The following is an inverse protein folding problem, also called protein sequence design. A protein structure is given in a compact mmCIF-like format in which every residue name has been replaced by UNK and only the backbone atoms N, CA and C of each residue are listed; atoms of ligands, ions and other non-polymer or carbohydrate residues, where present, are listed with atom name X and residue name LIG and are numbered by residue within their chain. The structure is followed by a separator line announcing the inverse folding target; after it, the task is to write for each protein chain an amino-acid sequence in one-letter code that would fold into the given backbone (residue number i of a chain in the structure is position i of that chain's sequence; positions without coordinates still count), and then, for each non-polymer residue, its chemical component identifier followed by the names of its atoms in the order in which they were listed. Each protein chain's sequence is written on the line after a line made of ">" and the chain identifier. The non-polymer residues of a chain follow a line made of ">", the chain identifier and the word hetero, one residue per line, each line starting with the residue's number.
data_IF_520038701382
#
_entry.id   IF_520038701382
#
_cell.length_a   1.000
_cell.length_b   1.000
_cell.length_c   1.000
_cell.angle_alpha   90.00
_cell.angle_beta   90.00
_cell.angle_gamma   90.00
#
_symmetry.space_group_name_H-M   'P 1'
#
loop_
_entity.id
_entity.type
_entity.pdbx_description
1 polymer ?
#
# COMPACT_ATOMS: atom_id res chain seq x y z
N UNK A 1 2.31 10.43 12.57
CA UNK A 1 1.51 9.25 12.41
C UNK A 1 2.85 7.81 12.97
N UNK A 2 2.39 6.75 13.17
CA UNK A 2 2.92 5.91 13.51
C UNK A 2 3.27 5.33 12.13
N UNK A 3 4.31 4.48 12.21
CA UNK A 3 4.68 3.90 10.74
C UNK A 3 3.51 2.29 10.69
N UNK A 4 2.88 1.88 11.67
CA UNK A 4 2.32 0.36 11.47
C UNK A 4 1.02 0.81 11.52
N UNK A 5 0.41 2.36 11.76
CA UNK A 5 -0.81 2.96 11.33
C UNK A 5 -1.08 3.05 9.68
N UNK A 6 0.13 3.39 8.90
CA UNK A 6 0.16 3.77 7.54
C UNK A 6 0.27 2.39 6.33
N UNK A 7 1.52 1.17 7.43
CA UNK A 7 0.99 0.27 6.50
C UNK A 7 -0.46 -0.70 6.64
N UNK A 8 -1.30 -0.63 7.27
CA UNK A 8 -2.71 -0.96 7.96
C UNK A 8 -3.42 -0.14 7.20
N UNK A 9 -3.36 1.03 6.93
CA UNK A 9 -4.03 1.45 5.74
C UNK A 9 -3.89 1.46 4.21
N UNK A 10 -2.68 1.29 3.90
CA UNK A 10 -2.31 0.64 2.73
C UNK A 10 -2.91 -0.86 2.75
N UNK A 11 -2.62 -1.87 3.14
CA UNK A 11 -3.05 -2.96 3.45
C UNK A 11 -4.80 -3.08 3.07
N UNK A 12 -5.59 -2.36 3.96
CA UNK A 12 -6.76 -2.39 4.13
C UNK A 12 -7.16 -1.86 2.51
N UNK A 13 -6.88 -0.75 1.65
CA UNK A 13 -6.63 -0.42 0.63
C UNK A 13 -6.80 -1.27 -0.30
N UNK A 14 -5.25 -2.03 -0.23
CA UNK A 14 -5.11 -2.96 -1.31
C UNK A 14 -6.19 -4.28 -1.57
N UNK A 15 -6.20 -4.55 0.22
CA UNK A 15 -7.57 -6.25 0.26
C UNK A 15 -9.10 -5.40 -0.58
N UNK A 16 -9.52 -4.27 -0.29
CA UNK A 16 -10.56 -3.48 -0.92
C UNK A 16 -10.92 -3.51 -2.36
N UNK A 17 -9.43 -3.28 -2.94
CA UNK A 17 -9.17 -3.16 -4.49
C UNK A 17 -9.51 -4.62 -4.93
N UNK A 18 -8.79 -5.56 -4.22
CA UNK A 18 -8.78 -7.22 -4.70
C UNK A 18 -10.16 -7.51 -4.31
N UNK A 19 -10.91 -7.58 -3.47
CA UNK A 19 -12.41 -7.70 -3.22
C UNK A 19 -13.28 -7.18 -4.07
N UNK A 20 -13.10 -6.18 -4.75
CA UNK A 20 -14.05 -5.31 -5.75
C UNK A 20 -13.38 -6.20 -6.57
N UNK A 21 -12.42 -5.96 -7.10
CA UNK A 21 -12.33 -7.08 -8.62
C UNK A 21 -13.00 -8.43 -8.46
N UNK A 22 -13.24 -9.34 -7.12
CA UNK A 22 -13.58 -10.44 -7.22
C UNK A 22 -15.06 -10.52 -7.46
N UNK A 23 -15.66 -9.25 -6.68
CA UNK A 23 -16.82 -8.91 -6.66
C UNK A 23 -17.40 -8.82 -7.94
N UNK A 24 -16.92 -7.81 -8.52
CA UNK A 24 -16.75 -7.48 -10.29
C UNK A 24 -16.72 -8.28 -10.90
N UNK A 25 -15.76 -9.70 -11.11
CA UNK A 25 -15.99 -10.74 -11.95
C UNK A 25 -16.99 -11.51 -11.92
N UNK A 26 -17.73 -11.92 -10.43
CA UNK A 26 -18.58 -12.59 -10.44
C UNK A 26 -19.81 -12.05 -10.78
N UNK A 27 -20.00 -11.05 -10.83
CA UNK A 27 -21.05 -9.83 -11.30
C UNK A 27 -21.33 -10.17 -12.48
N UNK A 28 -20.06 -10.17 -13.41
CA UNK A 28 -20.06 -10.63 -14.75
C UNK A 28 -20.64 -12.69 -15.18
N UNK A 29 -20.13 -13.16 -14.66
CA UNK A 29 -20.45 -14.50 -14.65
C UNK A 29 -21.79 -14.48 -14.59
N UNK A 30 -22.42 -14.03 -13.52
CA UNK A 30 -23.57 -14.10 -13.10
C UNK A 30 -24.93 -13.51 -14.26
N UNK A 31 -24.15 -12.38 -14.92
CA UNK A 31 -25.10 -11.40 -15.72
C UNK A 31 -24.82 -12.29 -17.32
N UNK A 32 -23.47 -12.82 -17.76
CA UNK A 32 -23.08 -13.95 -18.46
C UNK A 32 -24.46 -15.19 -19.00
N UNK A 33 -23.95 -15.97 -17.21
CA UNK A 33 -25.59 -17.04 -17.02
C UNK A 33 -26.95 -16.21 -17.03
N UNK A 34 -27.63 -14.95 -16.81
CA UNK A 34 -28.46 -14.40 -16.99
C UNK A 34 -28.71 -14.36 -18.38
N UNK A 35 -27.76 -13.48 -19.25
CA UNK A 35 -28.25 -13.50 -20.98
C UNK A 35 -28.58 -14.94 -21.31
N UNK A 36 -27.47 -15.60 -21.32
CA UNK A 36 -28.20 -17.27 -21.97
C UNK A 36 -29.24 -17.68 -21.41
N UNK A 37 -29.50 -17.43 -20.20
CA UNK A 37 -31.11 -18.22 -19.81
C UNK A 37 -31.67 -17.51 -20.51
N UNK A 38 -31.76 -15.93 -20.40
CA UNK A 38 -32.63 -15.40 -21.11
C UNK A 38 -33.28 -15.59 -23.09
N UNK A 39 -31.89 -15.27 -23.52
CA UNK A 39 -31.67 -15.87 -25.25
C UNK A 39 -32.54 -17.14 -25.54
N UNK A 40 -31.49 -18.26 -24.05
CA UNK A 40 -32.16 -19.62 -24.48
C UNK A 40 -33.83 -19.70 -24.65
N UNK A 41 -34.45 -18.73 -23.39
CA UNK A 41 -36.06 -19.05 -23.24
C UNK A 41 -36.56 -18.21 -24.32
N UNK A 42 -35.91 -17.43 -24.95
CA UNK A 42 -36.82 -16.35 -26.21
C UNK A 42 -36.54 -17.63 -27.30
N UNK A 43 -35.74 -18.31 -27.39
CA UNK A 43 -35.74 -19.04 -28.46
C UNK A 43 -36.30 -20.24 -28.30
N UNK A 44 -36.10 -21.37 -27.04
CA UNK A 44 -37.27 -22.32 -27.05
C UNK A 44 -38.75 -21.78 -27.11
N UNK A 45 -39.39 -20.48 -26.52
CA UNK A 45 -40.67 -19.93 -26.74
C UNK A 45 -40.75 -20.07 -28.31
N UNK A 46 -40.10 -19.38 -29.02
CA UNK A 46 -40.36 -19.82 -30.82
C UNK A 46 -40.28 -20.94 -30.89
N UNK A 47 -39.45 -22.09 -30.52
CA UNK A 47 -39.30 -23.09 -31.39
C UNK A 47 -40.63 -23.98 -32.03
N UNK A 48 -40.98 -25.05 -32.87
CA UNK A 48 -41.85 -25.73 -33.31
C UNK A 48 -41.02 -26.83 -33.78
N UNK A 49 -39.91 -27.44 -34.15
CA UNK A 49 -39.10 -28.32 -34.33
C UNK A 49 -38.68 -28.87 -33.33
N UNK A 50 -38.44 -30.48 -33.08
CA UNK A 50 -38.17 -30.98 -32.21
C UNK A 50 -36.21 -31.39 -32.20
N UNK A 51 -35.69 -30.81 -33.40
CA UNK A 51 -34.36 -30.81 -33.37
C UNK A 51 -33.74 -29.50 -33.22
N UNK A 52 -32.61 -29.65 -32.96
CA UNK A 52 -31.35 -28.11 -33.21
C UNK A 52 -31.34 -28.29 -34.31
N UNK A 53 -31.89 -27.50 -35.19
CA UNK A 53 -32.14 -26.65 -36.06
C UNK A 53 -30.91 -25.26 -36.32
N UNK A 54 -30.48 -25.12 -37.78
CA UNK A 54 -29.78 -23.94 -37.80
C UNK A 54 -30.14 -23.12 -37.37
N UNK A 55 -31.62 -22.45 -37.68
CA UNK A 55 -32.51 -21.70 -37.37
C UNK A 55 -32.59 -21.48 -35.61
N UNK A 56 -32.64 -22.78 -35.27
CA UNK A 56 -32.62 -22.40 -33.53
C UNK A 56 -31.26 -21.55 -32.98
N UNK A 57 -29.91 -22.13 -33.82
CA UNK A 57 -28.97 -21.80 -33.30
C UNK A 57 -28.68 -20.02 -33.59
N UNK A 58 -29.23 -19.45 -34.87
CA UNK A 58 -29.29 -18.58 -35.19
C UNK A 58 -30.64 -17.45 -34.03
N UNK A 59 -31.63 -18.03 -33.60
CA UNK A 59 -32.40 -17.20 -33.29
C UNK A 59 -31.70 -17.16 -31.52
N UNK A 60 -30.81 -18.33 -31.08
CA UNK A 60 -30.46 -17.65 -30.02
C UNK A 60 -29.46 -16.82 -30.27
N UNK A 61 -28.69 -16.94 -30.96
CA UNK A 61 -27.73 -15.90 -30.95
C UNK A 61 -27.87 -14.55 -30.97
N UNK A 62 -29.46 -14.17 -31.73
CA UNK A 62 -29.82 -12.85 -31.90
C UNK A 62 -30.36 -12.59 -30.81
N UNK A 63 -30.58 -13.22 -29.48
CA UNK A 63 -31.35 -13.24 -28.57
C UNK A 63 -30.32 -13.00 -27.15
N UNK A 64 -29.23 -13.34 -27.63
CA UNK A 64 -28.06 -12.77 -27.06
C UNK A 64 -27.79 -11.15 -26.89
N UNK A 65 -27.91 -10.15 -25.95
CA UNK A 65 -27.52 -8.84 -25.28
C UNK A 65 -25.88 -8.96 -25.77
N UNK A 66 -25.02 -9.68 -24.82
CA UNK A 66 -23.50 -9.58 -24.95
C UNK A 66 -22.96 -10.00 -26.10
N UNK A 67 -22.43 -9.70 -27.07
CA UNK A 67 -22.21 -9.58 -28.07
C UNK A 67 -21.10 -10.80 -28.84
N UNK A 68 -20.14 -10.81 -27.40
CA UNK A 68 -19.12 -11.86 -27.63
C UNK A 68 -19.34 -13.32 -27.48
N UNK A 69 -20.41 -13.52 -26.24
CA UNK A 69 -20.59 -14.63 -26.34
C UNK A 69 -21.84 -15.12 -27.80
N UNK A 70 -22.36 -14.09 -28.59
CA UNK A 70 -22.74 -14.80 -29.96
C UNK A 70 -21.43 -15.94 -30.75
N UNK A 71 -20.50 -15.99 -30.67
CA UNK A 71 -19.59 -16.41 -31.15
C UNK A 71 -19.12 -17.63 -30.37
N UNK A 72 -19.03 -17.96 -28.73
CA UNK A 72 -18.51 -18.45 -28.14
C UNK A 72 -19.31 -19.38 -27.33
N UNK A 73 -21.00 -19.04 -27.35
CA UNK A 73 -22.25 -19.78 -27.25
C UNK A 73 -22.83 -20.84 -27.66
N UNK A 74 -23.55 -21.78 -27.67
CA UNK A 74 -24.03 -22.61 -28.20
C UNK A 74 -24.96 -23.57 -27.82
N UNK A 75 -25.86 -23.88 -28.06
CA UNK A 75 -27.44 -24.57 -27.58
C UNK A 75 -27.14 -26.23 -27.60
N UNK A 76 -27.18 -27.11 -26.42
CA UNK A 76 -27.00 -28.25 -26.47
C UNK A 76 -27.94 -28.93 -26.36
N UNK A 77 -28.68 -30.77 -26.07
CA UNK A 77 -29.34 -30.91 -25.19
C UNK A 77 -28.52 -30.92 -24.15
N UNK A 78 -29.04 -30.93 -22.72
CA UNK A 78 -28.68 -30.99 -21.22
C UNK A 78 -27.96 -32.14 -21.34
N UNK A 79 -26.73 -32.53 -21.49
CA UNK A 79 -25.41 -33.28 -21.57
C UNK A 79 -24.90 -33.03 -20.01
N UNK A 80 -24.65 -34.00 -19.11
CA UNK A 80 -24.11 -33.92 -18.13
C UNK A 80 -22.97 -32.88 -17.77
N UNK A 81 -22.58 -32.26 -16.19
CA UNK A 81 -21.94 -31.11 -15.85
C UNK A 81 -20.43 -31.60 -16.81
N UNK A 82 -20.30 -30.32 -17.56
CA UNK A 82 -18.52 -29.92 -18.31
C UNK A 82 -18.62 -29.44 -17.36
N UNK A 83 -17.29 -29.56 -16.31
CA UNK A 83 -16.51 -28.62 -15.31
C UNK A 83 -15.75 -27.35 -15.82
N UNK A 84 -15.78 -26.99 -17.09
CA UNK A 84 -14.99 -25.81 -17.38
C UNK A 84 -15.59 -24.90 -18.08
N UNK A 85 -17.23 -25.26 -18.55
CA UNK A 85 -18.16 -24.19 -19.26
C UNK A 85 -19.24 -23.61 -18.34
N UNK A 86 -18.99 -22.12 -18.57
CA UNK A 86 -20.12 -21.29 -17.92
C UNK A 86 -21.80 -21.91 -18.64
N UNK A 87 -22.61 -22.51 -18.14
CA UNK A 87 -23.55 -23.04 -18.40
C UNK A 87 -24.95 -22.16 -18.04
N UNK A 88 -26.38 -22.57 -18.98
CA UNK A 88 -27.72 -21.96 -18.75
C UNK A 88 -28.02 -23.16 -17.41
N UNK A 89 -29.29 -23.09 -17.05
CA UNK A 89 -30.40 -23.75 -16.56
C UNK A 89 -30.77 -24.33 -17.52
N UNK A 90 -30.84 -25.41 -16.76
CA UNK A 90 -31.52 -26.63 -17.67
C UNK A 90 -33.13 -25.88 -18.11
N UNK A 91 -33.60 -25.87 -18.98
CA UNK A 91 -35.00 -25.53 -19.55
C UNK A 91 -35.51 -26.95 -19.80
N UNK A 92 -36.95 -27.60 -20.03
CA UNK A 92 -37.75 -28.65 -20.23
C UNK A 92 -38.57 -27.21 -21.32
N UNK A 93 -38.25 -28.67 -22.96
CA UNK A 93 -39.26 -27.93 -23.86
C UNK A 93 -40.17 -28.98 -24.43
N UNK A 94 -41.51 -28.90 -24.10
CA UNK A 94 -42.24 -30.02 -24.54
C UNK A 94 -43.25 -29.74 -25.78
N UNK A 95 -43.38 -31.04 -26.87
CA UNK A 95 -44.07 -30.37 -28.33
C UNK A 95 -44.56 -31.80 -28.72
N UNK A 96 -45.78 -31.76 -29.09
CA UNK A 96 -45.99 -33.06 -29.65
C UNK A 96 -46.23 -34.42 -29.14
N UNK A 97 -46.07 -34.53 -27.33
CA UNK A 97 -45.55 -35.67 -26.67
C UNK A 97 -44.07 -35.88 -26.45
N UNK A 98 -42.98 -34.90 -26.90
CA UNK A 98 -42.03 -35.39 -26.74
C UNK A 98 -41.03 -34.20 -25.48
N UNK A 99 -40.58 -34.68 -24.84
CA UNK A 99 -39.87 -33.73 -23.44
C UNK A 99 -38.35 -33.63 -23.77
N UNK A 100 -38.12 -32.39 -23.55
CA UNK A 100 -36.41 -32.43 -24.28
C UNK A 100 -36.01 -31.34 -22.96
N UNK A 101 -34.60 -31.29 -22.50
CA UNK A 101 -34.01 -30.87 -21.91
C UNK A 101 -32.89 -29.96 -22.47
N UNK A 102 -33.09 -28.55 -22.76
CA UNK A 102 -32.13 -27.88 -23.47
C UNK A 102 -31.27 -26.81 -22.55
N UNK A 103 -30.11 -27.05 -22.65
CA UNK A 103 -29.20 -26.12 -22.26
C UNK A 103 -27.67 -25.41 -22.90
N UNK A 104 -27.59 -23.65 -22.66
CA UNK A 104 -26.37 -23.10 -23.26
C UNK A 104 -25.07 -23.34 -22.62
N UNK A 105 -24.35 -23.38 -23.36
CA UNK A 105 -22.99 -23.41 -23.04
C UNK A 105 -22.07 -22.08 -23.34
N UNK A 106 -21.17 -21.64 -22.82
CA UNK A 106 -20.47 -20.90 -23.15
C UNK A 106 -18.79 -21.13 -22.80
N UNK A 107 -17.86 -21.14 -23.60
CA UNK A 107 -16.74 -21.48 -23.86
C UNK A 107 -15.91 -20.18 -23.67
N UNK A 108 -16.19 -19.36 -21.86
CA UNK A 108 -15.21 -18.18 -21.45
C UNK A 108 -14.45 -18.77 -21.04
N UNK A 109 -13.28 -18.18 -21.12
CA UNK A 109 -11.54 -18.30 -20.59
C UNK A 109 -11.77 -16.83 -19.27
N UNK A 110 -11.55 -17.27 -18.44
CA UNK A 110 -10.96 -16.35 -17.26
C UNK A 110 -10.74 -15.15 -17.68
N UNK A 111 -10.15 -14.37 -18.76
CA UNK A 111 -9.76 -13.27 -19.52
C UNK A 111 -10.72 -12.66 -20.15
N UNK A 112 -11.88 -13.63 -20.57
CA UNK A 112 -13.11 -12.85 -21.10
C UNK A 112 -14.21 -12.26 -20.28
N UNK A 113 -14.13 -13.47 -18.92
CA UNK A 113 -15.15 -12.58 -18.31
C UNK A 113 -14.26 -11.51 -17.83
N UNK A 114 -12.99 -11.44 -17.41
CA UNK A 114 -12.35 -10.24 -16.96
C UNK A 114 -12.39 -9.23 -17.88
N UNK A 115 -12.70 -9.87 -18.66
CA UNK A 115 -12.65 -7.93 -19.65
C UNK A 115 -13.95 -7.78 -20.25
N UNK A 116 -15.30 -8.41 -19.25
CA UNK A 116 -16.66 -8.21 -19.23
C UNK A 116 -16.95 -7.63 -18.53
N UNK A 117 -16.27 -7.53 -17.46
CA UNK A 117 -16.36 -7.06 -15.59
C UNK A 117 -15.96 -5.57 -15.40
N UNK A 118 -16.42 -4.89 -15.09
CA UNK A 118 -16.55 -3.39 -14.84
C UNK A 118 -15.18 -3.52 -13.46
N UNK A 119 -14.50 -3.48 -13.88
CA UNK A 119 -12.50 -3.22 -12.67
C UNK A 119 -12.75 -1.33 -12.66
N UNK A 120 -13.40 -0.56 -12.68
CA UNK A 120 -13.40 1.04 -12.46
C UNK A 120 -12.84 1.28 -11.01
N UNK A 121 -13.81 0.23 -10.68
CA UNK A 121 -13.69 0.41 -8.74
C UNK A 121 -12.16 -0.42 -7.85
N UNK A 122 -12.32 -1.27 -8.90
CA UNK A 122 -11.06 -1.81 -8.25
C UNK A 122 -9.49 -1.11 -8.86
N UNK A 123 -9.87 -0.60 -9.80
CA UNK A 123 -8.84 0.25 -10.22
C UNK A 123 -8.81 1.55 -9.55
N UNK A 124 -9.80 2.58 -9.17
CA UNK A 124 -9.50 3.53 -8.32
C UNK A 124 -9.08 2.71 -6.89
N UNK A 125 -9.36 2.09 -6.57
CA UNK A 125 -8.66 1.66 -5.04
C UNK A 125 -7.27 1.51 -4.94
N UNK A 126 -6.59 0.71 -6.37
CA UNK A 126 -4.94 0.51 -6.78
C UNK A 126 -4.48 1.87 -6.36
N UNK A 127 -5.40 2.50 -7.69
CA UNK A 127 -4.51 4.08 -7.62
C UNK A 127 -4.19 4.77 -6.14
N UNK A 128 -5.56 4.82 -5.79
CA UNK A 128 -5.58 5.34 -4.13
C UNK A 128 -4.49 4.79 -3.18
N UNK A 129 -4.33 3.74 -2.98
CA UNK A 129 -2.75 2.92 -2.71
C UNK A 129 -1.52 3.47 -2.95
N UNK A 130 -1.69 3.07 -4.24
CA UNK A 130 -0.60 3.65 -4.73
C UNK A 130 -0.12 5.52 -4.72
N UNK A 131 -1.35 6.16 -4.01
CA UNK A 131 -0.82 7.98 -3.94
C UNK A 131 -0.84 7.86 -2.39
N UNK A 132 -1.35 7.16 -1.67
CA UNK A 132 -1.00 6.55 -0.52
C UNK A 132 0.31 6.25 0.09
N UNK A 133 0.63 5.20 -0.90
CA UNK A 133 2.66 4.62 -0.37
C UNK A 133 3.05 5.93 -0.80
N UNK A 134 3.04 6.79 -2.17
CA UNK A 134 4.15 7.52 -2.35
C UNK A 134 4.19 8.78 -1.24
N UNK A 135 2.75 9.04 -0.71
CA UNK A 135 2.26 10.15 0.18
C UNK A 135 3.50 9.60 1.52
N UNK A 136 2.79 8.78 2.35
CA UNK A 136 3.43 7.90 3.43
C UNK A 136 5.40 8.10 3.16
N UNK A 137 5.94 7.58 2.01
CA UNK A 137 7.24 7.40 2.04
C UNK A 137 8.02 9.04 2.02
N UNK A 138 7.18 9.68 1.08
CA UNK A 138 7.57 10.94 1.54
C UNK A 138 7.60 11.48 2.79
N UNK A 139 6.58 11.64 3.40
CA UNK A 139 6.29 11.89 5.06
C UNK A 139 7.51 11.46 5.79
N UNK A 140 7.65 9.88 5.78
CA UNK A 140 8.90 9.26 6.44
C UNK A 140 9.97 9.97 5.92
N UNK A 141 10.10 10.28 4.93
CA UNK A 141 11.88 10.53 3.88
C UNK A 141 12.08 12.20 5.00
N UNK A 142 10.82 12.90 4.78
CA UNK A 142 11.29 14.23 5.43
C UNK A 142 11.32 14.06 7.11
N UNK A 143 10.96 13.32 7.54
CA UNK A 143 10.75 12.74 9.02
C UNK A 143 11.84 12.37 9.25
N UNK A 144 12.39 11.34 8.87
CA UNK A 144 13.75 10.88 8.51
C UNK A 144 15.03 12.02 8.57
N UNK A 145 15.03 12.44 7.70
CA UNK A 145 15.84 13.83 7.11
C UNK A 145 16.38 14.73 8.21
N UNK A 146 15.70 14.39 9.20
CA UNK A 146 16.26 15.43 10.28
C UNK A 146 16.80 14.86 11.68
N UNK A 147 16.97 13.41 11.73
CA UNK A 147 17.72 12.63 12.70
C UNK A 147 18.92 12.38 12.12
N UNK A 148 20.00 13.01 13.12
CA UNK A 148 21.14 12.43 13.34
C UNK A 148 21.52 11.11 14.53
N UNK A 149 21.26 10.44 14.06
CA UNK A 149 21.55 9.14 15.25
C UNK A 149 23.31 9.19 15.50
N UNK A 150 23.96 9.33 16.98
CA UNK A 150 25.40 9.70 17.17
C UNK A 150 25.17 8.73 18.44
N UNK A 151 26.35 7.32 18.21
CA UNK A 151 26.36 6.47 19.00
C UNK A 151 24.68 5.98 19.90
N UNK A 152 24.37 5.74 21.45
CA UNK A 152 23.17 5.83 21.59
C UNK A 152 22.27 7.06 21.50
N UNK A 153 22.22 8.14 20.68
CA UNK A 153 21.69 9.49 20.86
C UNK A 153 21.16 9.35 19.92
N UNK A 154 19.67 10.11 19.51
CA UNK A 154 19.13 10.45 18.73
C UNK A 154 18.97 12.08 18.51
N UNK A 155 19.66 13.09 17.44
CA UNK A 155 19.44 14.13 17.79
C UNK A 155 18.24 14.32 16.35
N UNK A 156 16.74 14.81 17.13
CA UNK A 156 15.95 15.40 16.13
C UNK A 156 15.68 16.97 15.84
N UNK A 157 16.07 17.26 14.11
CA UNK A 157 16.78 18.85 14.23
C UNK A 157 14.97 18.93 14.31
N UNK A 158 13.90 18.63 13.81
CA UNK A 158 12.91 19.06 14.14
C UNK A 158 12.03 19.60 15.27
N UNK A 159 12.50 19.29 16.56
CA UNK A 159 11.94 19.72 17.83
C UNK A 159 13.38 20.33 18.60
N UNK A 160 14.75 20.24 18.29
CA UNK A 160 15.63 20.57 18.78
C UNK A 160 15.88 19.53 19.78
N UNK A 161 15.75 18.44 20.11
CA UNK A 161 15.28 17.45 20.87
C UNK A 161 16.46 16.41 20.98
N UNK A 162 17.31 16.09 22.10
CA UNK A 162 18.49 15.18 22.24
C UNK A 162 17.34 13.93 22.88
N UNK A 163 17.41 12.74 22.18
CA UNK A 163 16.56 11.80 22.67
C UNK A 163 17.67 9.76 22.96
N UNK A 164 17.44 9.41 24.05
CA UNK A 164 18.25 8.15 23.84
C UNK A 164 17.77 6.85 22.85
N UNK A 165 18.16 6.24 22.84
CA UNK A 165 17.60 5.21 21.83
C UNK A 165 16.89 4.37 22.16
N UNK A 166 15.98 4.59 23.35
CA UNK A 166 14.57 4.12 23.88
C UNK A 166 13.84 5.27 24.06
N UNK A 167 14.33 6.56 22.90
CA UNK A 167 12.96 7.44 22.81
C UNK A 167 13.13 8.25 24.16
N UNK A 168 13.73 8.31 25.35
CA UNK A 168 13.42 9.11 26.06
C UNK A 168 14.40 10.70 25.85
N UNK A 169 13.88 11.54 26.35
CA UNK A 169 14.20 12.95 26.24
C UNK A 169 15.81 12.80 27.33
N UNK A 170 16.98 13.20 26.73
CA UNK A 170 17.52 14.21 27.46
C UNK A 170 17.58 14.98 28.17
N UNK A 171 17.64 15.30 29.31
CA UNK A 171 17.63 16.57 29.91
C UNK A 171 19.06 17.49 29.74
N UNK A 172 19.25 17.60 29.03
CA UNK A 172 20.52 18.70 29.09
C UNK A 172 20.19 20.35 29.47
N UNK A 173 20.69 20.92 29.75
CA UNK A 173 20.62 22.61 30.46
C UNK A 173 21.06 23.24 28.50
N UNK A 174 20.61 24.34 28.87
CA UNK A 174 20.42 25.08 27.48
C UNK A 174 22.07 25.38 26.76
N UNK A 175 22.82 25.66 27.81
CA UNK A 175 23.86 25.88 27.26
C UNK A 175 25.23 24.27 27.04
N UNK A 176 24.64 23.37 28.01
CA UNK A 176 25.00 22.06 27.18
C UNK A 176 24.31 21.61 25.91
N UNK A 177 22.62 22.25 25.71
CA UNK A 177 22.47 22.05 24.44
C UNK A 177 23.14 22.65 23.45
N UNK A 178 23.30 23.64 23.58
CA UNK A 178 24.27 24.49 22.77
C UNK A 178 25.10 23.78 22.29
N UNK A 179 26.06 23.40 23.13
CA UNK A 179 27.57 22.72 23.01
C UNK A 179 27.50 21.81 22.33
N UNK A 180 26.05 20.13 22.62
CA UNK A 180 26.04 19.66 21.88
C UNK A 180 25.75 19.56 20.08
N UNK A 181 25.24 20.90 19.74
CA UNK A 181 24.92 21.19 18.89
C UNK A 181 25.99 21.62 18.10
N UNK A 182 26.83 22.17 18.52
CA UNK A 182 28.24 23.19 18.25
C UNK A 182 29.11 21.84 17.48
N UNK A 183 29.13 20.16 18.80
CA UNK A 183 29.93 19.28 18.54
C UNK A 183 28.55 18.79 17.53
N UNK A 184 27.74 18.38 16.88
CA UNK A 184 27.16 18.04 15.99
C UNK A 184 27.43 18.43 14.71
N UNK A 185 26.98 19.76 14.29
CA UNK A 185 27.58 20.91 13.02
C UNK A 185 29.00 20.76 12.85
N UNK A 186 30.22 20.17 13.34
CA UNK A 186 31.57 20.28 13.45
C UNK A 186 32.05 19.32 12.56
N UNK A 187 32.54 19.84 11.47
CA UNK A 187 33.40 18.64 11.22
C UNK A 187 34.25 17.86 11.82
N UNK A 188 34.27 16.78 11.85
CA UNK A 188 34.77 15.80 12.66
C UNK A 188 34.45 15.99 13.97
N UNK A 189 33.95 16.34 14.26
CA UNK A 189 33.19 16.74 15.94
C UNK A 189 34.37 17.72 16.71
N UNK A 190 35.37 18.07 16.19
CA UNK A 190 36.28 19.09 16.74
C UNK A 190 36.13 20.12 16.86
N UNK A 191 36.09 20.70 18.19
CA UNK A 191 36.05 22.58 18.32
C UNK A 191 37.20 23.07 18.94
N UNK A 192 37.68 23.91 18.35
CA UNK A 192 38.43 24.52 19.19
C UNK A 192 37.88 25.35 20.71
N UNK A 193 38.96 25.58 21.90
CA UNK A 193 38.48 26.17 22.95
C UNK A 193 38.05 27.77 22.51
N UNK A 194 38.32 28.10 21.67
CA UNK A 194 38.00 29.61 21.40
C UNK A 194 36.80 29.92 20.37
N UNK A 195 36.31 29.01 19.64
CA UNK A 195 35.22 28.72 19.09
C UNK A 195 34.46 28.48 19.81
N UNK A 196 34.53 27.85 20.98
CA UNK A 196 33.11 27.29 21.66
C UNK A 196 33.32 28.46 22.62
N UNK A 197 33.99 29.03 23.18
CA UNK A 197 33.85 30.54 24.06
C UNK A 197 33.55 31.88 23.54
N UNK A 198 33.88 32.00 22.25
CA UNK A 198 33.37 33.18 21.77
C UNK A 198 31.66 32.61 21.13
N UNK A 199 31.54 31.50 20.72
CA UNK A 199 29.89 31.31 20.15
C UNK A 199 28.91 30.95 21.39
N UNK A 200 29.43 30.26 22.49
CA UNK A 200 28.84 30.57 24.00
C UNK A 200 28.84 31.85 24.70
N UNK A 201 29.79 32.37 24.53
CA UNK A 201 29.88 33.49 25.51
C UNK A 201 30.55 34.82 24.88
N UNK A 202 30.07 35.26 24.39
CA UNK A 202 30.44 36.59 22.91
C UNK A 202 30.31 37.60 23.98
N UNK A 203 30.09 37.59 25.08
CA UNK A 203 30.25 39.16 25.96
C UNK A 203 31.27 38.93 27.16
N UNK A 204 32.15 37.50 26.96
CA UNK A 204 32.95 37.18 28.07
C UNK A 204 34.55 37.57 27.70
N UNK A 205 35.53 37.95 27.93
CA UNK A 205 36.56 37.86 26.99
C UNK A 205 37.31 36.54 27.70
N UNK A 206 37.42 36.30 28.54
CA UNK A 206 37.68 34.83 29.01
C UNK A 206 36.57 33.92 29.99
N UNK A 207 36.53 33.02 29.16
CA UNK A 207 35.40 32.14 29.87
C UNK A 207 36.11 30.49 29.56
N UNK A 208 37.24 30.58 29.77
CA UNK A 208 37.60 29.00 29.79
C UNK A 208 37.44 27.93 31.08
N UNK A 209 37.40 28.66 32.34
CA UNK A 209 37.21 27.98 33.41
C UNK A 209 35.41 27.87 33.14
N UNK A 210 34.73 28.81 32.92
CA UNK A 210 33.79 28.52 32.73
C UNK A 210 32.93 27.07 31.67
N UNK A 211 33.98 27.42 30.53
CA UNK A 211 34.06 25.57 29.26
C UNK A 211 34.18 24.82 30.43
N UNK A 212 35.31 24.88 30.85
CA UNK A 212 36.00 23.89 32.15
C UNK A 212 34.72 23.04 32.58
N UNK A 213 34.25 23.73 33.42
CA UNK A 213 32.78 23.58 34.61
C UNK A 213 31.74 22.60 33.67
N UNK A 214 31.19 23.68 32.30
CA UNK A 214 30.10 23.17 31.61
C UNK A 214 30.99 21.59 30.96
N UNK A 215 32.00 21.41 30.69
CA UNK A 215 32.27 20.33 30.12
C UNK A 215 32.52 19.17 31.13
N UNK A 216 32.95 19.62 32.83
CA UNK A 216 32.99 18.59 33.76
C UNK A 216 31.54 18.08 33.85
N UNK A 217 30.25 19.33 33.58
CA UNK A 217 29.12 18.42 34.10
C UNK A 217 28.83 17.57 33.06
N UNK A 218 28.76 17.86 31.56
CA UNK A 218 28.36 17.73 30.61
C UNK A 218 28.89 16.19 30.45
N UNK A 219 30.37 15.55 30.66
CA UNK A 219 30.60 14.21 30.42
C UNK A 219 29.94 13.02 30.82
N UNK A 220 29.62 13.29 32.37
CA UNK A 220 29.13 11.68 32.68
C UNK A 220 27.77 11.69 32.34
N UNK A 221 26.87 13.02 31.33
CA UNK A 221 25.75 12.37 30.89
C UNK A 221 25.84 12.26 29.57
N UNK A 222 26.99 12.88 28.68
CA UNK A 222 27.09 11.94 27.37
C UNK A 222 27.91 10.45 27.67
N UNK A 223 28.59 10.23 28.51
CA UNK A 223 29.00 9.00 28.84
C UNK A 223 27.75 7.77 28.60
N UNK A 224 27.25 8.70 30.00
CA UNK A 224 26.17 6.92 30.33
C UNK A 224 24.94 7.50 29.48
N UNK A 225 24.43 8.55 28.94
CA UNK A 225 23.35 8.09 28.02
C UNK A 225 23.31 8.53 26.70
N UNK A 226 24.38 8.77 26.17
CA UNK A 226 24.67 9.07 25.04
C UNK A 226 25.76 7.95 24.29
N UNK A 227 26.55 7.22 25.30
CA UNK A 227 27.22 6.23 24.88
C UNK A 227 28.75 6.90 24.19
N UNK A 228 28.67 8.21 24.13
CA UNK A 228 29.92 8.95 23.95
C UNK A 228 30.99 9.96 24.84
N UNK A 229 31.95 9.74 24.18
CA UNK A 229 32.78 10.39 25.05
C UNK A 229 33.12 11.63 24.77
N UNK A 230 33.56 12.81 25.52
CA UNK A 230 34.38 14.39 25.78
C UNK A 230 35.91 14.24 25.45
N UNK A 231 36.78 14.19 24.65
CA UNK A 231 38.28 13.86 24.92
C UNK A 231 38.30 15.60 24.82
N UNK A 232 39.69 15.72 25.73
CA UNK A 232 40.34 17.19 25.10
C UNK A 232 42.14 16.98 23.61
N UNK A 233 41.52 17.19 22.80
CA UNK A 233 42.27 17.03 21.79
C UNK A 233 43.57 18.37 22.05
N UNK A 234 44.97 17.57 21.44
CA UNK A 234 46.01 17.45 22.05
C UNK A 234 46.15 19.41 21.99
N UNK A 235 46.29 20.19 22.93
CA UNK A 235 46.54 21.76 22.64
C UNK A 235 45.45 22.68 23.16
N UNK A 236 44.21 22.34 22.48
CA UNK A 236 43.55 23.44 22.23
C UNK A 236 41.79 23.47 21.75
N UNK A 237 41.46 22.41 21.79
CA UNK A 237 40.27 21.66 21.77
C UNK A 237 39.25 20.70 22.54
N UNK A 238 37.97 20.34 22.35
CA UNK A 238 37.67 19.52 22.81
C UNK A 238 37.08 18.14 21.35
N UNK A 239 36.87 17.08 21.81
CA UNK A 239 36.28 16.25 20.56
C UNK A 239 35.23 15.46 20.94
N UNK A 240 34.13 15.46 20.76
CA UNK A 240 33.30 14.36 20.53
C UNK A 240 33.35 12.91 19.96
N UNK A 241 33.63 11.17 20.31
CA UNK A 241 33.88 9.95 20.12
C UNK A 241 32.88 9.50 20.21
#
# INVERSE_FOLDING_TARGET
>A
MKPISSVIIFLLLVCSAVWAGFDSYHGAETAIVQDMNQALSKTLAGKREVWITPDTIQSYRQYLQIADLRRRSFVSYALGEDSHSLCSRQMRWQSGGHSLLFQSYADCSFATVWGLSDQRLSFAFLLLSMIWLAASVMYFRRHRAGRLVLGRMVYAASDHSFRDWHGEKIAFTPMQQQLMKLFINATDRKLSKAVICETLWPKKPDASETLYTLIRRLKPIVSERCGLNIVADRGDGYRLE
#
